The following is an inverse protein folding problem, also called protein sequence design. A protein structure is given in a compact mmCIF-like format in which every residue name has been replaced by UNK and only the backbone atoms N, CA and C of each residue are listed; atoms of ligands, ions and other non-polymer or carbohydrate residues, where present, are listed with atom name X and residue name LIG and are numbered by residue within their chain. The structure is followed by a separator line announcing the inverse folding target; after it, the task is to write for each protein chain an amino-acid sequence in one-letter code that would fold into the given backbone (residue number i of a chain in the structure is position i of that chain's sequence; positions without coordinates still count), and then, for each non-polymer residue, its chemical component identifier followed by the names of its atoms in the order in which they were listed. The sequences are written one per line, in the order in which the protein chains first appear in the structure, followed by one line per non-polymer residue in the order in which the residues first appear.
data_IF_539563651542
#
_entry.id   IF_539563651542
#
_cell.length_a   1.000
_cell.length_b   1.000
_cell.length_c   1.000
_cell.angle_alpha   90.00
_cell.angle_beta   90.00
_cell.angle_gamma   90.00
#
_symmetry.space_group_name_H-M   'P 1'
#
loop_
_entity.id
_entity.type
_entity.pdbx_description
1 polymer ?
#
# COMPACT_ATOMS: atom_id res chain seq x y z
N UNK A 1 11.75 -6.44 -2.01
CA UNK A 1 12.86 -6.11 -2.14
C UNK A 1 13.99 -5.19 -2.65
N UNK A 2 14.11 -5.17 -3.72
CA UNK A 2 15.15 -3.89 -4.67
C UNK A 2 15.09 -2.67 -3.94
N UNK A 3 13.83 -1.84 -3.62
CA UNK A 3 13.54 -1.02 -3.03
C UNK A 3 14.04 -0.65 -1.41
N UNK A 4 14.08 -1.52 -1.06
CA UNK A 4 14.81 -2.19 0.68
C UNK A 4 16.37 -1.78 0.02
N UNK A 5 17.13 -2.68 -0.29
CA UNK A 5 18.14 -2.52 -1.07
C UNK A 5 18.47 -1.36 -0.77
N UNK A 6 17.71 -0.68 -1.66
CA UNK A 6 18.16 1.09 -1.75
C UNK A 6 18.21 2.28 -0.95
N UNK A 7 17.06 1.87 -0.02
CA UNK A 7 17.01 2.00 1.10
C UNK A 7 18.27 2.11 2.40
N UNK A 8 18.67 0.98 2.15
CA UNK A 8 20.02 0.38 3.12
C UNK A 8 21.40 1.01 2.13
N UNK A 9 21.22 1.15 1.65
CA UNK A 9 22.47 1.87 0.01
C UNK A 9 22.24 3.67 0.82
N UNK A 10 21.23 4.12 0.69
CA UNK A 10 21.52 5.46 1.11
C UNK A 10 21.67 5.72 2.93
N UNK A 11 20.96 4.75 3.87
CA UNK A 11 21.47 4.71 4.88
C UNK A 11 23.31 4.57 5.13
N UNK A 12 23.88 3.53 4.31
CA UNK A 12 25.11 3.46 4.59
C UNK A 12 25.90 4.27 4.04
N UNK A 13 25.81 5.65 2.95
CA UNK A 13 25.94 6.53 2.74
C UNK A 13 26.19 7.84 3.60
N UNK A 14 24.84 7.65 3.95
CA UNK A 14 24.48 8.58 4.95
C UNK A 14 25.20 8.85 6.34
N UNK A 15 25.77 7.43 6.82
CA UNK A 15 26.73 7.24 8.03
C UNK A 15 27.93 7.68 7.63
N UNK A 16 28.12 7.11 6.70
CA UNK A 16 29.66 7.19 6.28
C UNK A 16 29.62 8.88 5.90
N UNK A 17 28.99 9.50 5.03
CA UNK A 17 28.92 10.80 5.54
C UNK A 17 29.21 12.19 6.90
N UNK A 18 27.96 11.49 7.45
CA UNK A 18 27.80 11.95 8.99
C UNK A 18 29.14 11.62 10.25
N UNK A 19 29.53 10.33 10.16
CA UNK A 19 30.81 10.00 10.78
C UNK A 19 32.27 10.83 10.19
N UNK A 20 32.09 11.19 9.39
CA UNK A 20 33.37 12.15 8.83
C UNK A 20 33.04 13.51 9.06
N UNK A 21 31.57 14.54 9.38
CA UNK A 21 31.26 15.52 9.82
C UNK A 21 31.25 15.55 11.10
N UNK A 22 30.91 14.49 11.88
CA UNK A 22 31.12 14.90 13.26
C UNK A 22 32.40 14.66 13.95
N UNK A 23 33.15 14.01 13.18
CA UNK A 23 34.82 13.59 13.18
C UNK A 23 35.32 15.27 13.31
N UNK A 24 34.80 15.99 12.36
CA UNK A 24 35.43 17.45 11.97
C UNK A 24 34.90 17.88 12.92
N UNK A 25 35.41 18.57 13.97
CA UNK A 25 35.35 19.90 14.72
C UNK A 25 35.03 20.82 13.77
N UNK A 26 34.11 21.10 12.93
CA UNK A 26 32.96 21.86 12.55
C UNK A 26 32.21 22.98 13.28
N UNK A 27 32.80 24.58 13.55
CA UNK A 27 31.91 25.70 13.95
C UNK A 27 30.82 25.76 13.24
N UNK A 28 29.66 24.25 13.12
CA UNK A 28 28.53 24.80 13.55
C UNK A 28 27.99 25.10 15.03
N UNK A 29 26.68 25.70 14.56
CA UNK A 29 25.95 26.24 15.96
C UNK A 29 25.16 24.79 16.60
N UNK A 30 25.49 25.13 17.64
CA UNK A 30 24.75 24.12 18.82
C UNK A 30 23.74 23.55 18.35
N UNK A 31 22.58 23.86 17.67
CA UNK A 31 21.47 23.35 16.94
C UNK A 31 21.68 22.51 16.14
N UNK A 32 22.48 22.56 15.30
CA UNK A 32 22.56 21.94 14.13
C UNK A 32 23.34 20.87 14.40
N UNK A 33 24.45 21.17 15.29
CA UNK A 33 25.36 19.85 15.54
C UNK A 33 24.55 18.42 16.25
N UNK A 34 23.37 19.43 17.11
CA UNK A 34 22.56 18.69 18.01
C UNK A 34 21.43 17.68 16.85
N UNK A 35 21.13 18.71 16.20
CA UNK A 35 20.31 17.85 15.21
C UNK A 35 20.70 16.49 14.46
N UNK A 36 22.02 16.77 14.09
CA UNK A 36 23.10 15.87 13.50
C UNK A 36 23.43 14.90 14.32
N UNK A 37 23.32 14.96 15.31
CA UNK A 37 23.83 14.53 16.47
C UNK A 37 22.89 13.58 16.83
N UNK A 38 21.53 13.95 16.91
CA UNK A 38 20.15 13.24 17.17
C UNK A 38 20.13 12.14 16.15
N UNK A 39 19.92 12.91 14.77
CA UNK A 39 19.67 11.79 13.58
C UNK A 39 20.69 10.63 13.09
N UNK A 40 21.93 11.18 13.55
CA UNK A 40 23.15 9.98 13.20
C UNK A 40 22.59 8.59 14.25
N UNK A 41 22.42 9.04 15.57
CA UNK A 41 22.36 8.17 16.38
C UNK A 41 21.05 7.85 16.84
N UNK A 42 20.12 8.48 16.39
CA UNK A 42 18.96 7.61 15.10
C UNK A 42 18.79 6.51 14.52
N UNK A 43 19.56 6.90 13.57
CA UNK A 43 20.04 6.23 12.53
C UNK A 43 20.45 4.65 12.84
N UNK A 44 21.99 4.53 13.45
CA UNK A 44 22.16 3.51 14.08
C UNK A 44 21.67 2.54 15.39
N UNK A 45 20.85 3.46 15.64
CA UNK A 45 19.44 2.81 16.99
C UNK A 45 18.59 2.15 15.55
N UNK A 46 18.06 2.42 15.02
CA UNK A 46 17.22 1.78 14.44
C UNK A 46 17.83 0.53 13.07
N UNK A 47 19.17 0.89 12.77
CA UNK A 47 19.54 -0.45 12.60
C UNK A 47 20.00 -1.42 13.24
N UNK A 48 20.25 -0.94 14.23
CA UNK A 48 20.77 -2.17 15.05
C UNK A 48 19.93 -2.92 15.95
N UNK A 49 18.72 -2.55 16.14
CA UNK A 49 17.32 -3.03 16.57
C UNK A 49 16.71 -4.08 15.17
N UNK A 50 16.58 -3.04 14.01
CA UNK A 50 16.49 -3.91 12.98
C UNK A 50 17.08 -5.47 12.98
N UNK A 51 18.40 -5.26 13.14
CA UNK A 51 19.54 -6.32 13.02
C UNK A 51 19.39 -7.54 13.68
N UNK A 52 18.89 -6.69 14.75
CA UNK A 52 18.58 -7.62 17.02
C UNK A 52 17.12 -8.66 16.26
N UNK A 53 16.66 -7.71 15.97
CA UNK A 53 14.71 -8.20 15.70
C UNK A 53 15.06 -9.12 14.47
N UNK A 54 15.61 -8.66 13.37
CA UNK A 54 15.97 -9.49 12.77
C UNK A 54 16.32 -10.91 12.55
N UNK A 55 17.56 -11.11 13.73
CA UNK A 55 18.35 -12.09 13.55
C UNK A 55 17.59 -13.14 14.53
N UNK A 56 16.91 -12.41 15.62
CA UNK A 56 16.16 -13.20 16.51
C UNK A 56 14.93 -14.44 15.61
N UNK A 57 14.18 -13.23 14.94
CA UNK A 57 13.03 -13.77 13.85
C UNK A 57 13.62 -14.79 12.84
N UNK A 58 14.31 -14.19 12.32
CA UNK A 58 15.26 -14.98 11.19
C UNK A 58 15.53 -16.33 11.83
N UNK A 59 15.82 -16.92 12.74
CA UNK A 59 16.51 -17.93 13.58
C UNK A 59 14.93 -18.34 13.69
N UNK A 60 14.00 -18.09 14.28
CA UNK A 60 12.83 -18.67 14.11
C UNK A 60 12.49 -18.87 12.84
N UNK A 61 12.19 -18.15 11.84
CA UNK A 61 11.74 -18.78 10.38
C UNK A 61 12.48 -20.03 10.45
N UNK A 62 14.03 -19.72 9.99
CA UNK A 62 15.03 -21.14 10.02
C UNK A 62 14.95 -22.34 10.63
N UNK A 63 14.16 -22.55 12.38
CA UNK A 63 13.90 -23.64 12.07
C UNK A 63 12.79 -24.10 12.70
N UNK A 64 11.49 -23.20 12.16
CA UNK A 64 10.37 -23.72 12.01
C UNK A 64 10.46 -23.46 10.41
N UNK A 65 10.48 -23.63 9.30
CA UNK A 65 10.60 -23.37 7.97
C UNK A 65 9.67 -24.49 7.51
N UNK A 66 9.77 -25.74 8.07
CA UNK A 66 8.86 -26.66 7.31
C UNK A 66 7.56 -26.82 8.00
N UNK A 67 7.21 -26.46 9.27
CA UNK A 67 5.89 -26.22 9.93
C UNK A 67 5.22 -24.78 9.08
N UNK A 68 6.12 -23.84 9.31
CA UNK A 68 5.58 -22.60 8.31
C UNK A 68 5.28 -22.90 7.18
N UNK A 69 6.10 -23.41 6.53
CA UNK A 69 5.62 -23.67 4.81
C UNK A 69 4.36 -24.64 4.89
N UNK A 70 4.24 -25.76 5.36
CA UNK A 70 2.57 -26.23 5.94
C UNK A 70 1.96 -25.61 5.68
N UNK A 71 1.64 -24.32 7.40
CA UNK A 71 0.70 -23.78 7.25
C UNK A 71 0.74 -22.70 6.04
N UNK A 72 1.83 -22.43 5.64
CA UNK A 72 1.44 -21.13 4.38
C UNK A 72 0.59 -21.95 3.34
N UNK A 73 1.68 -23.07 2.89
CA UNK A 73 0.84 -23.99 1.75
C UNK A 73 -0.43 -24.24 1.78
N UNK A 74 -1.00 -24.89 3.03
CA UNK A 74 -2.02 -25.03 2.94
C UNK A 74 -3.57 -23.61 2.98
N UNK A 75 -3.02 -22.70 3.98
CA UNK A 75 -3.62 -21.79 3.82
C UNK A 75 -4.16 -20.75 2.23
N UNK A 76 -2.76 -20.85 1.56
CA UNK A 76 -2.62 -20.32 0.41
C UNK A 76 -3.74 -21.48 -0.24
N UNK A 77 -3.43 -22.51 -0.67
CA UNK A 77 -4.43 -23.16 -1.27
C UNK A 77 -5.79 -22.92 -1.14
N UNK A 78 -6.19 -23.19 0.18
CA UNK A 78 -7.27 -23.32 0.47
C UNK A 78 -8.46 -21.67 0.34
N UNK A 79 -7.44 -20.64 0.64
CA UNK A 79 -8.06 -19.81 0.50
C UNK A 79 -7.99 -18.80 -0.80
N UNK A 80 -6.66 -19.16 -1.97
CA UNK A 80 -6.45 -18.99 -3.12
C UNK A 80 -7.00 -19.06 -4.10
N UNK A 81 -7.46 -20.82 -4.20
CA UNK A 81 -7.81 -21.32 -4.96
C UNK A 81 -8.79 -22.25 -4.23
N UNK A 82 -8.83 -23.23 -3.63
CA UNK A 82 -10.20 -23.73 -3.27
C UNK A 82 -11.29 -22.79 -3.11
N UNK A 83 -10.85 -21.80 -2.18
CA UNK A 83 -12.30 -21.22 -1.60
C UNK A 83 -12.59 -20.66 -2.76
N UNK A 84 -12.02 -19.68 -3.89
CA UNK A 84 -12.10 -18.79 -5.04
C UNK A 84 -13.04 -19.71 -6.21
N UNK A 85 -12.23 -21.34 -6.31
CA UNK A 85 -13.51 -21.77 -7.22
C UNK A 85 -14.70 -22.21 -6.83
N UNK A 86 -14.68 -22.81 -5.73
CA UNK A 86 -15.83 -22.95 -4.38
C UNK A 86 -17.00 -21.44 -4.81
N UNK A 87 -16.78 -20.09 -4.90
CA UNK A 87 -17.47 -18.90 -4.78
C UNK A 87 -17.73 -19.07 -6.30
N UNK A 88 -17.06 -19.35 -7.37
CA UNK A 88 -17.34 -19.33 -8.90
C UNK A 88 -18.50 -20.34 -8.87
N UNK A 89 -17.95 -21.45 -8.47
CA UNK A 89 -19.20 -22.50 -8.65
C UNK A 89 -20.34 -22.11 -7.96
N UNK A 90 -20.77 -20.89 -6.76
CA UNK A 90 -21.47 -20.79 -6.22
C UNK A 90 -22.46 -19.79 -6.81
N UNK A 91 -21.40 -18.79 -7.56
CA UNK A 91 -21.99 -17.74 -8.48
C UNK A 91 -22.89 -17.98 -9.41
N UNK A 92 -22.24 -19.51 -9.87
CA UNK A 92 -23.29 -19.59 -11.18
C UNK A 92 -24.46 -20.68 -10.67
N UNK A 93 -24.29 -21.56 -9.49
CA UNK A 93 -25.97 -21.73 -9.06
C UNK A 93 -26.55 -21.11 -8.39
N UNK A 94 -26.61 -19.94 -8.60
CA UNK A 94 -28.03 -18.89 -9.00
C UNK A 94 -27.77 -18.24 -6.85
N UNK A 95 -26.88 -17.67 -6.49
CA UNK A 95 -26.50 -17.29 -5.34
C UNK A 95 -27.79 -16.35 -4.53
N UNK A 96 -27.86 -16.88 -3.40
CA UNK A 96 -28.99 -15.82 -2.39
C UNK A 96 -30.40 -15.81 -3.49
N UNK A 97 -30.99 -16.87 -4.23
CA UNK A 97 -31.98 -16.66 -5.15
C UNK A 97 -32.08 -15.51 -6.17
N UNK A 98 -30.79 -15.05 -6.66
CA UNK A 98 -30.68 -14.05 -7.88
C UNK A 98 -30.18 -14.78 -8.89
N UNK A 99 -31.79 -14.57 -9.81
CA UNK A 99 -30.94 -15.19 -10.88
C UNK A 99 -30.82 -14.77 -11.62
N UNK A 100 -28.90 -14.76 -12.28
CA UNK A 100 -27.79 -14.49 -12.53
C UNK A 100 -28.45 -14.82 -14.36
N UNK A 101 -27.61 -14.32 -15.29
CA UNK A 101 -27.55 -14.54 -16.46
C UNK A 101 -27.43 -16.12 -16.66
N UNK A 102 -27.29 -17.13 -17.18
CA UNK A 102 -26.93 -18.26 -17.20
C UNK A 102 -26.21 -18.25 -18.21
N UNK A 103 -25.83 -17.85 -19.43
CA UNK A 103 -25.06 -18.23 -20.39
C UNK A 103 -24.01 -17.57 -19.85
N UNK A 104 -24.08 -16.06 -19.49
CA UNK A 104 -23.01 -15.39 -18.92
C UNK A 104 -22.36 -15.49 -17.61
N UNK A 105 -22.81 -16.11 -16.92
CA UNK A 105 -22.33 -16.98 -15.85
C UNK A 105 -21.41 -17.95 -16.20
N UNK A 106 -21.80 -19.18 -17.12
CA UNK A 106 -21.25 -19.70 -17.34
C UNK A 106 -20.16 -19.66 -17.82
N UNK A 107 -20.05 -18.52 -18.66
CA UNK A 107 -18.68 -18.11 -19.14
C UNK A 107 -18.20 -17.79 -18.16
N UNK A 108 -18.36 -16.95 -18.05
CA UNK A 108 -17.22 -16.31 -16.12
C UNK A 108 -16.64 -17.85 -15.65
N UNK A 109 -17.89 -18.00 -15.09
CA UNK A 109 -17.33 -19.57 -14.37
C UNK A 109 -16.72 -20.10 -14.78
N UNK A 110 -16.22 -20.78 -15.79
CA UNK A 110 -15.58 -21.43 -16.69
C UNK A 110 -13.97 -20.60 -17.22
N UNK A 111 -14.20 -19.61 -17.86
CA UNK A 111 -13.22 -19.06 -17.80
C UNK A 111 -12.39 -18.67 -16.68
N UNK A 112 -12.93 -18.39 -15.30
CA UNK A 112 -12.07 -17.71 -13.96
C UNK A 112 -12.00 -18.99 -13.75
N UNK A 113 -12.50 -19.98 -13.53
CA UNK A 113 -12.20 -21.09 -12.94
C UNK A 113 -10.82 -21.82 -13.60
N UNK A 114 -10.64 -21.86 -14.70
CA UNK A 114 -9.58 -22.42 -15.29
C UNK A 114 -8.15 -21.49 -15.08
N UNK A 115 -8.58 -20.03 -15.39
CA UNK A 115 -7.78 -19.28 -15.15
C UNK A 115 -7.01 -19.36 -13.35
N UNK A 116 -7.71 -19.64 -12.53
CA UNK A 116 -7.73 -20.13 -11.00
C UNK A 116 -6.80 -21.15 -11.07
N UNK A 117 -7.36 -22.58 -11.81
CA UNK A 117 -7.02 -23.70 -11.89
C UNK A 117 -5.38 -23.77 -12.38
N UNK A 118 -5.34 -22.96 -13.61
CA UNK A 118 -3.82 -22.90 -14.48
C UNK A 118 -2.83 -22.11 -12.88
N UNK A 119 -3.28 -21.43 -12.37
CA UNK A 119 -2.44 -20.82 -11.49
C UNK A 119 -2.29 -21.78 -10.14
N UNK A 120 -3.08 -22.08 -9.70
CA UNK A 120 -3.23 -23.46 -8.98
C UNK A 120 -1.93 -24.58 -9.13
N UNK A 121 -2.08 -25.06 -10.34
CA UNK A 121 -0.95 -25.65 -10.63
C UNK A 121 0.68 -25.12 -10.86
N UNK A 122 0.84 -24.07 -10.98
CA UNK A 122 1.62 -23.14 -10.92
C UNK A 122 2.13 -23.04 -9.30
N UNK A 123 1.39 -22.60 -8.12
CA UNK A 123 1.45 -22.74 -6.55
C UNK A 123 1.81 -24.17 -6.41
N UNK A 124 1.40 -25.23 -6.64
CA UNK A 124 1.84 -26.74 -6.65
C UNK A 124 3.31 -26.53 -6.69
N UNK A 125 3.64 -25.86 -7.95
CA UNK A 125 5.17 -26.28 -8.49
C UNK A 125 6.02 -25.49 -7.00
N UNK A 126 5.71 -24.53 -6.86
CA UNK A 126 6.37 -23.32 -5.67
C UNK A 126 5.99 -24.10 -4.44
N UNK A 127 5.30 -25.10 -4.10
CA UNK A 127 4.98 -25.30 -2.39
C UNK A 127 6.23 -26.37 -1.90
N UNK A 128 6.59 -27.28 -2.92
CA UNK A 128 7.51 -27.94 -2.49
C UNK A 128 9.06 -27.41 -2.18
N UNK A 129 9.00 -25.79 -2.79
CA UNK A 129 10.31 -24.79 -2.75
C UNK A 129 10.01 -24.28 -1.67
N UNK A 130 9.05 -24.04 -0.67
CA UNK A 130 8.42 -22.92 0.09
C UNK A 130 9.42 -22.85 1.61
N UNK A 131 9.61 -24.34 2.13
CA UNK A 131 10.34 -24.75 3.54
C UNK A 131 11.90 -23.76 2.90
N UNK A 132 12.62 -24.15 1.92
CA UNK A 132 13.78 -23.30 0.76
C UNK A 132 13.71 -21.91 1.06
N UNK A 133 12.70 -21.81 0.31
CA UNK A 133 12.51 -19.85 0.39
C UNK A 133 12.45 -19.26 2.01
N UNK A 134 11.76 -20.05 2.94
CA UNK A 134 11.27 -19.52 4.14
C UNK A 134 13.34 -19.39 4.54
N UNK A 135 13.75 -20.62 5.08
CA UNK A 135 14.92 -20.67 4.94
C UNK A 135 16.04 -19.49 4.75
N UNK A 136 15.83 -19.43 3.20
CA UNK A 136 16.36 -18.39 2.28
C UNK A 136 16.24 -17.14 3.42
N UNK A 137 15.29 -16.85 3.48
CA UNK A 137 14.57 -15.73 3.99
C UNK A 137 15.38 -15.26 5.05
N UNK A 138 15.38 -16.10 6.43
CA UNK A 138 15.57 -16.59 7.95
C UNK A 138 17.18 -16.05 7.71
N UNK A 139 17.88 -16.82 6.63
CA UNK A 139 19.29 -16.83 6.52
C UNK A 139 19.76 -15.01 6.09
N UNK A 140 19.05 -15.04 4.98
CA UNK A 140 19.12 -13.41 5.35
C UNK A 140 18.57 -12.60 5.91
N UNK A 141 17.81 -12.60 6.58
CA UNK A 141 17.68 -11.70 7.79
C UNK A 141 18.51 -11.93 8.78
N UNK A 142 19.24 -13.16 9.43
CA UNK A 142 19.56 -13.00 10.31
C UNK A 142 21.40 -12.75 10.31
N UNK A 143 21.84 -13.02 9.09
CA UNK A 143 23.37 -13.06 8.44
C UNK A 143 23.69 -11.86 7.66
N UNK A 144 22.88 -11.63 7.25
CA UNK A 144 22.62 -10.31 6.10
C UNK A 144 23.29 -8.52 6.82
N UNK A 145 23.95 -9.03 7.65
CA UNK A 145 24.44 -7.54 8.65
C UNK A 145 23.89 -6.55 8.19
N UNK A 146 24.40 -5.52 7.76
CA UNK A 146 23.50 -3.99 7.57
C UNK A 146 22.58 -3.97 6.54
N UNK A 147 22.27 -5.14 5.53
CA UNK A 147 21.50 -5.40 4.29
C UNK A 147 20.75 -6.28 4.96
N UNK A 148 20.72 -6.95 6.32
CA UNK A 148 19.67 -8.03 6.24
C UNK A 148 18.88 -7.24 7.39
N UNK A 149 18.02 -8.10 8.47
CA UNK A 149 17.27 -7.58 9.91
C UNK A 149 15.46 -7.84 9.19
N UNK A 150 14.67 -6.92 10.15
CA UNK A 150 13.72 -7.81 10.01
C UNK A 150 12.65 -6.53 9.17
N UNK A 151 12.85 -5.62 9.02
CA UNK A 151 12.90 -5.18 7.19
C UNK A 151 12.89 -5.34 5.98
N UNK A 152 14.55 -6.35 6.14
CA UNK A 152 14.13 -7.04 4.58
C UNK A 152 13.68 -8.32 4.22
N UNK A 153 13.18 -8.91 5.51
CA UNK A 153 12.76 -9.87 5.71
C UNK A 153 10.98 -9.44 5.40
N UNK A 154 10.61 -8.56 6.08
CA UNK A 154 9.15 -7.69 5.85
C UNK A 154 8.85 -7.34 4.17
N UNK A 155 10.18 -6.88 3.24
CA UNK A 155 10.17 -6.23 2.11
C UNK A 155 10.00 -8.17 1.11
N UNK A 156 10.64 -9.07 1.62
CA UNK A 156 10.96 -10.20 0.62
C UNK A 156 9.24 -10.87 1.00
N UNK A 157 8.45 -10.84 2.43
CA UNK A 157 7.12 -11.74 2.41
C UNK A 157 6.28 -10.58 1.42
N UNK A 158 6.01 -9.50 1.02
CA UNK A 158 5.64 -8.43 0.46
C UNK A 158 5.79 -9.03 -0.92
N UNK A 159 6.35 -9.20 -1.08
CA UNK A 159 7.13 -9.72 -2.72
C UNK A 159 6.49 -11.34 -3.02
N UNK A 160 7.13 -12.00 -1.94
CA UNK A 160 6.04 -13.53 -1.71
C UNK A 160 4.31 -13.26 -1.93
N UNK A 161 4.11 -12.24 -1.17
CA UNK A 161 2.09 -12.38 -1.38
C UNK A 161 1.79 -11.68 -2.69
N UNK A 162 2.48 -11.06 -3.35
CA UNK A 162 2.59 -10.37 -4.58
C UNK A 162 2.64 -11.25 -5.48
N UNK A 163 3.08 -12.49 -5.59
CA UNK A 163 3.25 -13.57 -6.73
C UNK A 163 1.97 -14.57 -6.22
N UNK A 164 1.98 -14.70 -5.26
CA UNK A 164 0.72 -15.61 -4.32
C UNK A 164 -0.53 -15.09 -5.26
N UNK A 165 -0.67 -13.79 -5.09
CA UNK A 165 -1.82 -13.07 -5.55
C UNK A 165 -2.47 -12.94 -7.21
N UNK A 166 -1.18 -12.95 -7.57
CA UNK A 166 -0.80 -12.55 -9.32
C UNK A 166 -2.44 -13.25 -10.21
N UNK A 167 -3.39 -14.30 -9.70
CA UNK A 167 -4.27 -14.85 -10.32
C UNK A 167 -5.53 -13.88 -10.30
N UNK A 168 -5.60 -13.33 -9.13
CA UNK A 168 -5.93 -12.24 -8.40
C UNK A 168 -6.36 -11.36 -9.17
N UNK A 169 -5.20 -10.55 -9.47
CA UNK A 169 -4.70 -9.23 -9.76
C UNK A 169 -5.26 -9.38 -11.25
N UNK A 170 -4.88 -11.10 -12.41
CA UNK A 170 -5.68 -10.83 -13.41
C UNK A 170 -6.89 -10.93 -13.72
N UNK A 171 -7.77 -11.43 -12.75
CA UNK A 171 -9.18 -12.27 -13.28
C UNK A 171 -9.59 -10.43 -12.19
N UNK A 172 -9.50 -10.13 -11.78
CA UNK A 172 -9.77 -8.42 -11.44
C UNK A 172 -9.55 -7.29 -12.69
N UNK A 173 -8.58 -7.57 -13.43
CA UNK A 173 -7.93 -6.65 -14.69
C UNK A 173 -9.16 -7.42 -15.83
N UNK A 174 -9.66 -8.34 -15.83
CA UNK A 174 -10.12 -9.13 -16.91
C UNK A 174 -11.64 -8.39 -16.22
N UNK A 175 -12.42 -8.56 -14.92
CA UNK A 175 -13.53 -8.54 -15.03
C UNK A 175 -14.09 -6.69 -14.67
N UNK A 176 -12.80 -6.30 -14.13
CA UNK A 176 -12.99 -4.37 -14.38
C UNK A 176 -12.99 -4.09 -15.64
N UNK A 177 -12.11 -4.58 -16.60
CA UNK A 177 -12.38 -4.21 -18.38
C UNK A 177 -13.86 -4.06 -18.56
N UNK A 178 -14.56 -5.57 -18.57
CA UNK A 178 -15.92 -6.15 -18.68
C UNK A 178 -16.99 -5.02 -18.28
N UNK A 179 -16.64 -4.43 -16.75
CA UNK A 179 -17.41 -3.64 -15.71
C UNK A 179 -17.37 -2.22 -16.59
N UNK A 180 -16.16 -2.14 -16.25
CA UNK A 180 -16.02 -0.35 -16.97
C UNK A 180 -16.94 -0.14 -18.41
N UNK A 181 -16.41 -1.49 -19.50
CA UNK A 181 -17.19 -1.30 -20.67
C UNK A 181 -18.75 -0.87 -21.05
N UNK A 182 -19.40 -2.39 -19.52
CA UNK A 182 -20.72 -2.21 -19.25
C UNK A 182 -21.07 -0.79 -18.79
N UNK A 183 -20.73 -0.16 -18.46
CA UNK A 183 -20.79 1.48 -17.16
C UNK A 183 -20.91 2.27 -18.12
N UNK A 184 -19.81 2.16 -19.42
CA UNK A 184 -19.79 3.34 -20.55
C UNK A 184 -20.73 3.21 -21.68
N UNK A 185 -21.27 1.63 -21.70
CA UNK A 185 -22.39 1.39 -22.61
C UNK A 185 -23.70 2.05 -22.40
N UNK A 186 -23.86 1.25 -20.53
CA UNK A 186 -25.10 1.99 -20.55
C UNK A 186 -24.98 3.35 -20.05
N UNK A 187 -24.11 4.40 -20.38
CA UNK A 187 -24.10 5.71 -19.80
C UNK A 187 -24.25 6.15 -21.48
N UNK A 188 -23.91 5.96 -22.38
CA UNK A 188 -24.34 6.04 -23.44
C UNK A 188 -25.58 5.57 -23.93
N UNK A 189 -26.34 4.79 -23.60
CA UNK A 189 -27.23 4.60 -23.66
C UNK A 189 -28.84 5.09 -23.62
N UNK A 190 -28.45 5.66 -21.87
CA UNK A 190 -28.87 6.15 -21.21
C UNK A 190 -28.93 8.03 -21.87
N UNK A 191 -27.73 8.39 -22.55
CA UNK A 191 -28.18 9.58 -23.58
C UNK A 191 -28.39 9.15 -24.62
N UNK A 192 -28.41 7.83 -25.25
CA UNK A 192 -29.66 8.29 -26.35
C UNK A 192 -31.02 8.32 -26.05
N UNK A 193 -31.51 7.51 -24.91
CA UNK A 193 -33.15 7.56 -24.46
C UNK A 193 -33.32 9.19 -24.09
N UNK A 194 -32.46 10.25 -23.83
CA UNK A 194 -32.37 11.31 -23.26
C UNK A 194 -32.13 12.20 -24.66
N UNK A 195 -32.01 11.54 -25.76
CA UNK A 195 -31.84 12.26 -27.18
C UNK A 195 -30.73 13.43 -26.68
N UNK A 196 -29.86 12.98 -26.31
CA UNK A 196 -28.53 13.40 -26.32
C UNK A 196 -27.20 12.62 -26.95
N UNK A 197 -26.41 13.68 -27.86
CA UNK A 197 -25.38 13.25 -28.09
C UNK A 197 -23.69 13.77 -27.79
N UNK A 198 -22.97 13.46 -27.61
CA UNK A 198 -21.50 13.55 -27.27
C UNK A 198 -21.56 14.49 -28.46
N UNK A 199 -20.66 15.48 -28.59
CA UNK A 199 -20.29 16.30 -29.49
C UNK A 199 -18.74 16.58 -29.33
N UNK A 200 -17.71 15.48 -29.87
CA UNK A 200 -16.37 15.97 -30.20
C UNK A 200 -15.72 16.78 -30.67
N UNK A 201 -16.17 17.79 -31.15
CA UNK A 201 -15.26 18.90 -31.61
C UNK A 201 -16.04 20.00 -30.18
N UNK A 202 -16.69 20.18 -29.55
CA UNK A 202 -17.12 20.91 -28.68
C UNK A 202 -16.95 20.17 -26.93
N UNK A 203 -16.67 19.12 -26.86
CA UNK A 203 -15.96 18.49 -26.13
C UNK A 203 -17.50 18.31 -25.15
N UNK A 204 -18.89 18.44 -25.43
CA UNK A 204 -20.07 18.59 -24.58
C UNK A 204 -21.20 17.79 -24.90
N UNK A 205 -22.39 17.55 -24.21
CA UNK A 205 -23.40 16.79 -24.76
C UNK A 205 -24.55 17.63 -25.17
N UNK A 206 -24.76 17.56 -26.70
CA UNK A 206 -25.96 18.18 -27.18
C UNK A 206 -27.28 17.80 -27.09
N UNK A 207 -28.52 18.20 -27.50
CA UNK A 207 -29.62 17.60 -27.64
C UNK A 207 -29.33 17.26 -29.79
N UNK A 208 -30.11 16.12 -29.76
CA UNK A 208 -29.93 15.61 -31.00
C UNK A 208 -31.39 14.81 -31.25
N UNK A 209 -31.76 14.79 -32.00
CA UNK A 209 -33.18 14.29 -32.32
C UNK A 209 -32.41 12.78 -33.31
N UNK A 210 -32.93 11.48 -32.33
CA UNK A 210 -32.53 10.42 -33.27
C UNK A 210 -34.13 9.98 -34.31
N UNK A 211 -33.67 9.07 -34.85
CA UNK A 211 -34.70 8.53 -35.67
C UNK A 211 -35.36 7.23 -35.17
N UNK A 212 -36.62 6.86 -34.82
CA UNK A 212 -37.48 5.91 -34.10
C UNK A 212 -36.77 4.49 -34.02
N UNK A 213 -36.23 4.00 -35.68
CA UNK A 213 -35.47 2.97 -35.80
C UNK A 213 -34.15 2.84 -34.76
N UNK A 214 -33.39 4.00 -34.59
CA UNK A 214 -32.16 4.09 -33.85
C UNK A 214 -32.55 3.80 -32.07
N UNK A 215 -33.75 4.39 -31.66
CA UNK A 215 -34.25 4.35 -30.47
C UNK A 215 -34.50 2.62 -30.12
N UNK A 216 -35.49 2.26 -31.07
CA UNK A 216 -35.52 0.77 -30.96
C UNK A 216 -34.54 0.03 -30.80
N UNK A 217 -33.45 0.27 -31.51
CA UNK A 217 -32.40 -0.72 -31.75
C UNK A 217 -31.78 0.17 -30.33
N UNK A 218 -31.96 0.81 -30.00
CA UNK A 218 -31.01 1.60 -28.46
C UNK A 218 -31.95 0.86 -27.43
N UNK A 219 -33.13 0.65 -27.08
CA UNK A 219 -33.76 0.21 -26.43
C UNK A 219 -33.67 -1.27 -26.28
N UNK A 220 -33.65 -2.26 -27.21
CA UNK A 220 -32.95 -3.55 -27.10
C UNK A 220 -31.73 -3.64 -26.82
N UNK A 221 -30.74 -2.58 -26.87
CA UNK A 221 -29.32 -3.34 -26.20
C UNK A 221 -29.70 -2.75 -24.63
N UNK A 222 -30.18 -1.50 -24.50
CA UNK A 222 -30.61 -1.41 -23.15
C UNK A 222 -30.76 -2.37 -22.46
N UNK A 223 -31.80 -3.21 -22.27
CA UNK A 223 -32.40 -4.04 -21.93
C UNK A 223 -31.63 -5.70 -21.98
N UNK A 224 -30.82 -5.73 -23.05
CA UNK A 224 -30.24 -6.74 -23.28
C UNK A 224 -28.75 -6.21 -21.80
N UNK A 225 -28.44 -4.90 -21.76
CA UNK A 225 -27.20 -4.96 -21.07
C UNK A 225 -27.79 -4.74 -19.50
N UNK A 226 -28.83 -4.38 -19.19
CA UNK A 226 -29.71 -4.26 -17.94
C UNK A 226 -29.76 -5.90 -17.68
N UNK A 227 -30.06 -6.61 -18.23
CA UNK A 227 -30.49 -8.39 -17.98
C UNK A 227 -28.92 -9.22 -17.74
N UNK A 228 -28.07 -8.22 -18.29
CA UNK A 228 -26.67 -9.04 -18.12
C UNK A 228 -25.68 -8.41 -17.00
N UNK A 229 -26.26 -7.10 -16.58
CA UNK A 229 -25.76 -5.94 -15.76
C UNK A 229 -25.19 -6.43 -14.24
N UNK A 230 -25.74 -7.49 -13.73
CA UNK A 230 -26.09 -8.16 -12.40
C UNK A 230 -25.20 -9.27 -12.33
N UNK A 231 -24.91 -9.72 -13.46
CA UNK A 231 -23.84 -10.93 -13.05
C UNK A 231 -22.66 -10.41 -13.55
N UNK A 232 -22.55 -9.45 -14.48
CA UNK A 232 -20.86 -8.78 -14.44
C UNK A 232 -20.77 -7.78 -13.63
N UNK A 233 -21.89 -7.17 -12.55
CA UNK A 233 -21.20 -6.91 -11.30
C UNK A 233 -21.23 -7.74 -10.04
N UNK A 234 -21.93 -8.71 -10.06
CA UNK A 234 -21.55 -9.97 -9.29
C UNK A 234 -19.81 -10.63 -8.92
N UNK A 235 -19.44 -10.76 -10.35
CA UNK A 235 -18.45 -11.46 -10.79
C UNK A 235 -17.28 -10.21 -10.70
N UNK A 236 -17.65 -9.31 -10.98
CA UNK A 236 -16.63 -8.25 -10.70
C UNK A 236 -16.08 -7.54 -9.26
N UNK A 237 -17.73 -7.76 -8.18
CA UNK A 237 -17.14 -7.37 -6.69
C UNK A 237 -16.71 -8.64 -6.18
N UNK A 238 -16.55 -9.44 -6.66
CA UNK A 238 -15.80 -10.68 -6.10
C UNK A 238 -14.56 -10.10 -5.71
N UNK A 239 -13.84 -9.82 -7.30
CA UNK A 239 -12.47 -9.79 -7.59
C UNK A 239 -11.57 -8.63 -6.73
N UNK A 240 -12.76 -7.69 -6.81
CA UNK A 240 -13.03 -6.03 -6.56
C UNK A 240 -12.55 -5.98 -5.38
N UNK A 241 -13.09 -6.95 -4.29
CA UNK A 241 -12.93 -7.19 -2.41
C UNK A 241 -11.47 -8.23 -2.58
N UNK A 242 -11.72 -9.31 -3.26
CA UNK A 242 -10.17 -9.48 -2.69
C UNK A 242 -9.27 -9.03 -3.36
N UNK A 243 -9.01 -8.10 -4.19
CA UNK A 243 -8.28 -7.29 -4.89
C UNK A 243 -8.24 -6.12 -3.70
N UNK A 244 -8.69 -5.64 -3.49
CA UNK A 244 -8.97 -4.94 -1.74
C UNK A 244 -8.24 -5.39 -0.75
N UNK A 245 -8.36 -6.46 -0.65
CA UNK A 245 -8.25 -7.34 0.36
C UNK A 245 -6.65 -7.50 0.05
N UNK A 246 -5.91 -7.88 -1.10
CA UNK A 246 -4.60 -8.11 -0.84
C UNK A 246 -3.61 -6.57 -0.77
N UNK A 247 -4.73 -5.58 -1.42
CA UNK A 247 -3.86 -4.75 -1.22
C UNK A 247 -3.74 -3.77 0.12
N UNK A 248 -4.89 -4.00 1.06
CA UNK A 248 -4.63 -3.83 2.45
C UNK A 248 -3.54 -4.52 2.88
N UNK A 249 -3.73 -5.67 2.86
CA UNK A 249 -2.10 -6.72 3.35
C UNK A 249 -1.15 -5.97 3.08
N UNK A 250 -1.10 -6.23 1.64
CA UNK A 250 0.29 -5.09 1.01
C UNK A 250 0.56 -3.82 1.93
N UNK A 251 -0.27 -3.42 1.92
CA UNK A 251 -0.45 -1.35 2.74
C UNK A 251 0.10 -2.06 4.13
N UNK A 252 -0.44 -2.85 5.30
CA UNK A 252 0.05 -2.81 6.16
C UNK A 252 1.60 -3.17 6.48
N UNK A 253 2.28 -4.31 5.54
CA UNK A 253 3.20 -4.69 5.71
C UNK A 253 4.22 -3.54 4.68
N UNK A 254 4.12 -2.47 3.98
CA UNK A 254 4.80 -1.15 3.64
C UNK A 254 4.71 -0.61 4.33
N UNK A 255 3.78 -0.23 5.55
CA UNK A 255 3.58 0.76 6.14
C UNK A 255 4.32 0.12 7.81
N UNK A 256 4.41 -1.11 7.91
CA UNK A 256 5.34 -1.61 8.96
C UNK A 256 6.52 -1.24 9.00
N UNK A 257 7.17 -1.43 7.68
CA UNK A 257 8.52 -1.15 6.94
C UNK A 257 8.76 0.03 6.59
N UNK A 258 7.86 1.05 6.49
CA UNK A 258 8.11 2.61 6.88
C UNK A 258 8.33 3.17 8.13
N UNK A 259 7.28 2.02 8.99
CA UNK A 259 7.91 2.57 10.46
C UNK A 259 9.37 2.09 10.92
N UNK A 260 9.24 0.59 10.78
CA UNK A 260 10.71 0.25 10.84
C UNK A 260 12.02 1.62 10.18
N UNK A 261 12.22 1.57 9.57
CA UNK A 261 13.15 2.23 8.84
C UNK A 261 13.23 3.87 9.34
N UNK A 262 11.93 4.19 9.18
CA UNK A 262 12.12 6.06 10.05
C UNK A 262 11.69 6.41 11.34
N UNK A 263 11.22 5.23 12.23
CA UNK A 263 11.31 5.94 13.16
C UNK A 263 12.24 6.42 14.45
N UNK A 264 11.59 7.30 15.17
CA UNK A 264 12.37 8.62 15.98
C UNK A 264 12.46 7.60 17.24
N UNK A 265 13.19 6.95 17.34
CA UNK A 265 13.09 5.77 18.46
C UNK A 265 14.34 6.96 19.31
N UNK A 266 15.21 7.39 18.79
CA UNK A 266 16.39 7.75 19.63
C UNK A 266 16.06 9.08 20.20
N UNK A 267 15.18 9.94 19.29
CA UNK A 267 14.82 11.24 19.79
C UNK A 267 13.51 11.23 20.75
N UNK A 268 12.81 10.31 21.27
CA UNK A 268 11.93 9.47 21.83
C UNK A 268 12.45 9.47 23.23
N UNK A 269 13.77 8.54 22.90
CA UNK A 269 14.60 7.96 24.35
C UNK A 269 14.63 9.01 24.80
N UNK A 270 15.83 10.22 24.09
CA UNK A 270 15.91 11.41 24.61
C UNK A 270 15.37 12.24 25.35
N UNK A 271 14.03 12.35 25.04
CA UNK A 271 12.92 13.00 25.21
C UNK A 271 12.47 12.18 26.49
N UNK A 272 12.42 11.17 27.10
CA UNK A 272 11.96 10.51 28.14
C UNK A 272 13.27 10.43 28.92
N UNK A 273 14.32 10.57 28.91
CA UNK A 273 15.89 10.29 29.55
C UNK A 273 16.04 11.87 29.87
N UNK A 274 16.17 12.77 29.37
CA UNK A 274 16.85 13.79 29.45
C UNK A 274 15.85 14.77 28.47
N UNK A 275 14.53 15.77 28.77
CA UNK A 275 13.96 16.19 27.87
C UNK A 275 14.82 17.13 27.25
N UNK A 276 16.03 18.06 28.29
CA UNK A 276 16.47 19.20 27.86
C UNK A 276 17.64 19.22 26.78
N UNK A 277 17.90 17.80 26.15
CA UNK A 277 19.14 17.71 25.44
C UNK A 277 18.18 17.80 23.81
N UNK A 278 16.61 18.14 23.82
CA UNK A 278 16.34 18.24 22.90
C UNK A 278 15.98 19.51 22.68
N UNK A 279 16.50 20.87 22.40
CA UNK A 279 16.22 22.05 22.55
C UNK A 279 14.87 22.51 21.06
N UNK A 280 13.84 22.99 21.88
CA UNK A 280 12.70 23.23 20.93
C UNK A 280 12.56 24.80 21.14
N UNK A 281 13.09 25.65 22.16
CA UNK A 281 13.09 27.06 21.81
C UNK A 281 14.00 27.10 23.50
N UNK A 282 13.11 28.46 23.53
CA UNK A 282 13.19 29.37 24.75
C UNK A 282 12.25 30.17 25.60
N UNK A 283 12.38 30.22 26.57
CA UNK A 283 11.65 31.05 27.47
C UNK A 283 12.25 31.44 28.58
N UNK A 284 11.24 33.30 28.76
CA UNK A 284 12.04 33.45 29.71
C UNK A 284 10.81 33.64 31.09
N UNK A 285 11.25 33.48 31.93
CA UNK A 285 9.99 33.00 33.44
C UNK A 285 11.21 34.13 34.68
N UNK A 286 9.86 34.93 35.01
CA UNK A 286 10.49 36.22 36.15
C UNK A 286 11.26 35.54 37.17
N UNK A 287 12.01 35.84 38.32
CA UNK A 287 12.57 35.45 39.29
C UNK A 287 11.95 35.89 40.31
N UNK A 288 11.56 34.88 40.81
CA UNK A 288 10.81 34.93 42.49
C UNK A 288 10.85 36.08 43.16
N UNK A 289 12.36 36.21 43.12
CA UNK A 289 12.93 37.25 44.59
C UNK A 289 13.08 38.62 43.83
N UNK A 290 13.06 39.00 42.48
CA UNK A 290 13.25 40.34 41.96
C UNK A 290 12.24 40.10 40.62
N UNK A 291 10.67 41.00 40.89
CA UNK A 291 10.23 41.21 39.43
C UNK A 291 11.18 41.76 38.42
N UNK A 292 11.98 42.48 38.23
CA UNK A 292 13.21 42.95 37.37
C UNK A 292 13.94 41.80 36.64
N UNK A 293 14.35 40.53 37.53
CA UNK A 293 15.19 39.63 36.64
C UNK A 293 14.58 38.15 35.44
N UNK A 294 14.58 38.81 34.03
CA UNK A 294 14.31 37.74 33.81
C UNK A 294 14.91 36.34 33.66
N UNK A 295 15.04 35.35 33.79
CA UNK A 295 15.71 33.62 33.64
C UNK A 295 15.07 33.04 32.33
N UNK A 296 16.18 33.11 31.84
CA UNK A 296 16.26 32.05 30.32
C UNK A 296 16.11 30.88 30.79
N UNK A 297 14.57 30.34 30.12
CA UNK A 297 15.21 28.63 30.31
C UNK A 297 14.68 28.24 29.23
N UNK A 298 15.21 26.97 28.83
CA UNK A 298 15.25 26.05 27.42
C UNK A 298 13.70 25.43 27.57
N UNK A 299 12.96 25.42 26.44
CA UNK A 299 11.36 24.60 26.23
C UNK A 299 11.95 23.66 25.07
N UNK A 300 12.13 22.06 25.89
CA UNK A 300 12.21 20.73 24.95
C UNK A 300 11.45 20.75 24.26
N UNK A 301 11.73 20.43 23.12
CA UNK A 301 10.92 20.00 21.66
C UNK A 301 9.83 19.05 22.17
N UNK A 302 8.19 20.00 21.90
CA UNK A 302 7.23 19.04 21.94
C UNK A 302 6.80 17.86 20.67
N UNK A 303 6.35 16.55 21.61
CA UNK A 303 5.91 15.34 20.91
C UNK A 303 5.36 15.58 19.23
N UNK A 304 4.75 16.69 19.06
CA UNK A 304 4.43 17.06 17.85
C UNK A 304 4.69 17.61 17.00
N UNK A 305 5.86 18.18 17.22
CA UNK A 305 6.77 17.92 16.70
C UNK A 305 7.84 16.88 15.98
N UNK A 306 8.17 16.15 16.73
CA UNK A 306 8.79 14.99 17.11
C UNK A 306 7.86 14.15 15.31
N UNK A 307 6.91 13.88 16.31
CA UNK A 307 6.17 13.11 15.35
C UNK A 307 5.32 13.93 14.23
N UNK A 308 5.73 15.03 13.85
CA UNK A 308 5.24 15.68 13.02
C UNK A 308 4.52 15.01 11.35
N UNK A 309 6.09 14.95 10.99
CA UNK A 309 6.34 14.02 9.38
C UNK A 309 5.47 12.49 9.16
N UNK A 310 5.28 11.63 10.72
CA UNK A 310 4.42 10.42 10.49
C UNK A 310 3.22 11.01 10.20
N UNK A 311 2.69 12.04 11.34
CA UNK A 311 1.39 12.24 11.02
C UNK A 311 1.02 12.72 9.60
N UNK A 312 2.27 13.51 8.54
CA UNK A 312 2.17 13.75 7.68
C UNK A 312 1.97 12.58 6.48
N UNK A 313 2.48 11.83 6.98
CA UNK A 313 2.89 10.42 5.75
C UNK A 313 1.26 9.64 6.39
N UNK A 314 1.07 8.91 7.50
CA UNK A 314 0.08 8.81 8.13
C UNK A 314 -1.66 9.16 7.40
N UNK A 315 -1.61 10.98 7.24
CA UNK A 315 -2.49 11.39 6.38
C UNK A 315 -2.89 11.09 4.90
N UNK A 316 -1.25 11.26 4.34
CA UNK A 316 -1.21 10.61 2.73
C UNK A 316 -1.68 9.10 2.52
N UNK A 317 -1.56 8.25 3.59
CA UNK A 317 -1.79 7.04 3.28
C UNK A 317 -3.31 6.78 3.97
N UNK A 318 -3.57 7.38 4.76
CA UNK A 318 -5.41 7.48 5.25
C UNK A 318 -5.90 8.41 3.89
N UNK A 319 -5.60 9.09 3.15
CA UNK A 319 -6.03 10.24 2.60
C UNK A 319 -6.48 8.94 1.06
N UNK A 320 -5.23 7.88 1.13
CA UNK A 320 -5.20 6.95 -0.13
C UNK A 320 -5.99 5.81 -0.40
N UNK A 321 -6.05 5.23 0.49
CA UNK A 321 -6.78 4.06 1.12
C UNK A 321 -7.88 4.46 2.01
N UNK A 322 -8.74 5.64 1.60
CA UNK A 322 -10.18 6.18 2.81
C UNK A 322 -11.19 5.16 1.75
N UNK A 323 -11.95 4.33 2.90
CA UNK A 323 -12.99 3.55 1.88
C UNK A 323 -13.91 4.20 1.38
N UNK A 324 -14.02 5.46 1.40
CA UNK A 324 -14.70 6.32 0.83
C UNK A 324 -14.99 6.58 -1.30
N UNK A 325 -13.56 6.45 -1.02
CA UNK A 325 -12.80 6.81 -1.95
C UNK A 325 -12.55 5.52 -2.63
N UNK A 326 -12.54 4.43 -2.23
CA UNK A 326 -11.71 3.23 -2.62
C UNK A 326 -13.34 2.78 -3.23
N UNK A 327 -14.65 2.66 -2.48
CA UNK A 327 -15.99 2.36 -2.36
C UNK A 327 -16.47 3.05 -3.71
N UNK A 328 -15.90 4.72 -3.99
CA UNK A 328 -16.27 5.55 -5.44
C UNK A 328 -14.96 4.95 -6.55
N UNK A 329 -14.25 4.27 -6.53
CA UNK A 329 -13.54 3.83 -7.64
C UNK A 329 -13.94 2.45 -8.00
N UNK A 330 -14.55 1.74 -7.06
CA UNK A 330 -15.01 0.08 -7.08
C UNK A 330 -16.44 0.99 -8.51
N UNK A 331 -17.62 1.67 -7.62
CA UNK A 331 -18.66 2.00 -8.45
C UNK A 331 -18.34 2.84 -9.73
N UNK A 332 -17.71 3.22 -10.03
CA UNK A 332 -17.08 4.08 -11.51
C UNK A 332 -16.56 3.15 -12.13
N UNK A 333 -16.27 1.91 -11.79
CA UNK A 333 -14.78 0.93 -12.69
C UNK A 333 -13.67 1.47 -12.96
N UNK A 334 -13.40 2.58 -12.01
CA UNK A 334 -12.05 2.87 -11.90
C UNK A 334 -10.74 2.08 -11.05
N UNK A 335 -9.91 1.86 -11.83
CA UNK A 335 -8.83 0.91 -11.08
C UNK A 335 -8.42 0.88 -10.24
N UNK A 336 -7.95 -0.17 -9.29
CA UNK A 336 -7.80 0.01 -7.83
C UNK A 336 -6.03 0.18 -7.79
N UNK A 337 -5.47 1.14 -7.35
CA UNK A 337 -4.31 0.80 -8.15
C UNK A 337 -3.47 1.23 -6.06
N UNK A 338 -2.30 0.41 -6.21
CA UNK A 338 -1.61 1.07 -4.88
C UNK A 338 -0.56 1.86 -5.08
N UNK A 339 -0.64 2.53 -3.46
CA UNK A 339 0.34 3.49 -3.94
C UNK A 339 1.62 3.32 -3.86
N UNK A 340 2.36 3.65 -4.97
CA UNK A 340 3.46 3.28 -5.43
C UNK A 340 4.43 3.19 -4.25
N UNK A 341 5.19 2.52 -3.79
CA UNK A 341 6.31 2.25 -2.34
C UNK A 341 7.35 3.51 -2.72
N UNK A 342 7.60 4.23 -3.39
CA UNK A 342 8.33 5.74 -4.09
C UNK A 342 8.13 6.20 -3.30
N UNK A 343 6.41 6.72 -2.78
CA UNK A 343 5.86 7.71 -2.35
C UNK A 343 5.84 7.53 -0.79
N UNK A 344 5.78 6.32 -0.23
CA UNK A 344 6.22 6.39 0.85
C UNK A 344 7.25 6.88 1.71
N UNK A 345 8.54 6.84 0.83
CA UNK A 345 10.24 7.03 1.17
C UNK A 345 9.89 8.80 1.53
N UNK A 346 10.86 8.88 2.71
CA UNK A 346 11.26 9.72 3.55
C UNK A 346 12.17 10.93 3.00
N UNK A 347 12.76 10.74 2.03
CA UNK A 347 13.58 11.46 1.59
C UNK A 347 13.10 12.45 0.53
N UNK A 348 11.76 12.23 0.14
CA UNK A 348 10.82 13.06 -0.83
C UNK A 348 9.82 13.96 -0.43
N UNK A 349 9.64 13.48 1.01
CA UNK A 349 9.09 15.09 2.26
C UNK A 349 9.66 16.44 1.75
N UNK A 350 10.12 16.18 1.60
CA UNK A 350 10.81 17.69 1.40
C UNK A 350 10.89 18.30 0.01
N UNK A 351 10.97 17.66 -1.13
CA UNK A 351 10.78 18.64 -2.33
C UNK A 351 9.34 18.27 -3.04
N UNK A 352 8.34 18.05 -2.29
CA UNK A 352 6.86 18.13 -2.38
C UNK A 352 5.67 19.59 -2.19
N UNK A 353 7.30 19.98 -1.89
CA UNK A 353 6.82 21.40 -1.01
C UNK A 353 7.46 22.63 -2.04
N UNK A 354 8.48 22.58 -2.60
CA UNK A 354 9.28 23.09 -3.47
C UNK A 354 8.98 22.95 -4.83
N UNK A 355 8.17 22.11 -5.23
CA UNK A 355 7.13 21.87 -6.92
C UNK A 355 5.72 22.79 -6.52
N UNK A 356 5.26 22.79 -5.89
CA UNK A 356 3.90 23.91 -5.81
C UNK A 356 4.32 25.33 -5.74
N UNK A 357 5.41 26.04 -6.04
CA UNK A 357 5.35 27.39 -5.99
C UNK A 357 6.08 28.26 -7.28
N UNK A 358 5.88 27.31 -8.48
CA UNK A 358 6.40 28.63 -9.88
C UNK A 358 5.49 27.45 -10.64
N UNK A 359 4.38 27.99 -11.11
CA UNK A 359 3.65 28.24 -12.03
C UNK A 359 2.13 29.09 -12.37
N UNK A 360 2.09 30.53 -12.11
CA UNK A 360 1.05 31.09 -11.99
C UNK A 360 1.07 31.92 -13.34
#
# INVERSE_FOLDING_TARGET
MIQQLDVRAEQALFLASEVVALSEKTEDSLAIYSARYTNFFNMIWLILNDITIGYAFGTFLYENAEFLANLISGSAQNMLIDWVIWVLRWLDSWPAGLKLNTELSWFYSHTLIDLVSVWGRVLQQIFPCLPTIIQAFGLISSFGGIVGGLTMMLSLFCDLLAVFTVHIYVCYVMTNAVYARALRTAGSLWNLFRGKRYNVLRNRTDSWEYEIDQLLFGTILFTLLAFLFPTILAYYSLFALMRLGTIVVQATLETQLAFMNHFPLFALMLRVKDPWRLPGGVYFSHSADKETVLILKNQPVPLSNIFFQYIQLWSRLASHYNPLRLLKCVFAGAFLSPIPRYEIRYNKIHDGNAVTGKDT
#
